data_IF_086159647999
#
_entry.id   IF_086159647999
#
_cell.length_a   1.000
_cell.length_b   1.000
_cell.length_c   1.000
_cell.angle_alpha   90.00
_cell.angle_beta   90.00
_cell.angle_gamma   90.00
#
_symmetry.space_group_name_H-M   'P 1'
#
loop_
_entity.id
_entity.type
_entity.pdbx_description
1 polymer ?
#
# COMPACT_ATOMS: atom_id res chain seq x y z
N UNK A 1 -5.70 -22.70 4.19
CA UNK A 1 -4.29 -21.96 4.97
C UNK A 1 -4.64 -21.95 5.56
N UNK A 2 -3.90 -22.11 7.25
CA UNK A 2 -4.19 -22.34 8.72
C UNK A 2 -3.28 -20.89 8.72
N UNK A 3 -4.28 -20.53 10.02
CA UNK A 3 -4.61 -18.70 10.53
C UNK A 3 -2.69 -18.94 10.61
N UNK A 4 -2.45 -19.81 10.86
CA UNK A 4 -0.59 -19.63 11.20
C UNK A 4 0.43 -19.24 9.56
N UNK A 5 0.08 -20.16 8.69
CA UNK A 5 0.42 -19.30 7.78
C UNK A 5 -0.04 -17.94 6.46
N UNK A 6 -1.02 -17.91 7.57
CA UNK A 6 -1.63 -16.17 6.51
C UNK A 6 -0.64 -15.14 7.82
N UNK A 7 -0.69 -15.64 9.02
CA UNK A 7 0.44 -14.82 9.88
C UNK A 7 1.72 -14.43 9.68
N UNK A 8 2.14 -15.84 9.11
CA UNK A 8 3.63 -15.48 8.87
C UNK A 8 3.61 -15.00 7.16
N UNK A 9 2.60 -15.40 6.24
CA UNK A 9 2.97 -14.51 5.37
C UNK A 9 2.73 -13.09 5.19
N UNK A 10 1.70 -13.02 6.36
CA UNK A 10 1.51 -11.25 6.60
C UNK A 10 2.85 -10.05 7.07
N UNK A 11 3.17 -10.92 7.87
CA UNK A 11 4.89 -10.47 8.30
C UNK A 11 5.45 -10.37 7.61
N UNK A 12 5.77 -11.41 6.76
CA UNK A 12 6.89 -11.34 6.31
C UNK A 12 6.70 -10.16 4.70
N UNK A 13 5.42 -10.50 4.37
CA UNK A 13 5.06 -9.09 3.37
C UNK A 13 5.45 -8.20 3.69
N UNK A 14 4.54 -7.90 5.18
CA UNK A 14 5.17 -6.33 5.75
C UNK A 14 6.52 -5.70 6.04
N UNK A 15 7.31 -7.03 6.54
CA UNK A 15 8.51 -6.27 6.75
C UNK A 15 9.41 -6.29 5.50
N UNK A 16 9.13 -6.59 4.43
CA UNK A 16 9.52 -6.74 3.42
C UNK A 16 9.28 -5.79 2.55
N UNK A 17 8.24 -5.06 2.69
CA UNK A 17 7.26 -4.04 1.95
C UNK A 17 8.30 -2.73 2.60
N UNK A 18 8.52 -2.40 4.08
CA UNK A 18 8.70 -1.60 4.75
C UNK A 18 10.42 -1.80 4.21
N UNK A 19 10.70 -2.55 4.04
CA UNK A 19 12.59 -2.74 3.55
C UNK A 19 12.28 -2.03 2.32
N UNK A 20 11.98 -2.67 1.25
CA UNK A 20 12.08 -2.02 -0.27
C UNK A 20 11.52 -0.47 -0.20
N UNK A 21 10.59 -0.20 0.35
CA UNK A 21 10.00 0.79 0.69
C UNK A 21 10.98 1.60 0.84
N UNK A 22 11.87 1.51 2.50
CA UNK A 22 13.14 2.38 3.07
C UNK A 22 14.58 2.20 1.40
N UNK A 23 14.85 1.10 1.15
CA UNK A 23 15.74 1.42 0.15
C UNK A 23 14.91 2.47 -0.77
N UNK A 24 14.13 2.53 -1.38
CA UNK A 24 13.66 3.41 -2.40
C UNK A 24 13.95 4.66 -2.27
N UNK A 25 13.55 5.11 -0.63
CA UNK A 25 13.39 6.13 -0.38
C UNK A 25 15.00 6.20 -0.23
N UNK A 26 15.83 5.94 0.34
CA UNK A 26 17.22 6.07 0.26
C UNK A 26 18.07 5.98 -0.81
N UNK A 27 17.88 5.40 -1.93
CA UNK A 27 18.09 5.46 -3.76
C UNK A 27 17.90 7.14 -4.29
N UNK A 28 16.44 7.67 -4.00
CA UNK A 28 15.89 8.72 -4.70
C UNK A 28 16.77 9.52 -4.20
N UNK A 29 17.26 9.69 -3.01
CA UNK A 29 17.92 11.54 -2.56
C UNK A 29 18.49 10.60 -1.08
N UNK A 30 19.60 12.04 -0.70
CA UNK A 30 20.48 12.01 0.45
C UNK A 30 19.33 11.79 1.59
N UNK A 31 18.41 11.49 1.90
CA UNK A 31 17.26 11.17 2.94
C UNK A 31 18.32 10.57 4.15
N UNK A 32 17.86 10.90 5.57
CA UNK A 32 17.69 10.37 6.57
C UNK A 32 16.81 9.01 6.69
N UNK A 33 17.46 7.86 6.88
CA UNK A 33 16.37 6.83 7.32
C UNK A 33 15.43 6.97 8.48
N UNK A 34 15.84 7.95 9.75
CA UNK A 34 14.87 8.56 10.33
C UNK A 34 13.38 9.82 9.96
N UNK A 35 14.16 10.04 8.74
CA UNK A 35 13.43 11.24 7.82
C UNK A 35 11.92 10.68 6.93
N UNK A 36 12.70 9.52 6.47
CA UNK A 36 11.95 9.01 5.77
C UNK A 36 11.01 8.11 6.50
N UNK A 37 11.40 7.08 7.54
CA UNK A 37 10.38 6.16 8.06
C UNK A 37 9.16 7.17 8.65
N UNK A 38 9.96 8.28 9.40
CA UNK A 38 8.56 9.33 10.04
C UNK A 38 8.15 9.91 8.96
N UNK A 39 8.68 10.62 7.96
CA UNK A 39 7.56 10.79 7.25
C UNK A 39 6.22 9.56 6.25
N UNK A 40 6.94 8.26 6.37
CA UNK A 40 6.21 7.20 5.92
C UNK A 40 5.01 6.69 7.14
N UNK A 41 5.34 6.76 8.29
CA UNK A 41 4.17 6.68 9.68
C UNK A 41 3.58 8.00 9.37
N UNK A 42 3.64 9.09 9.00
CA UNK A 42 3.08 10.12 9.06
C UNK A 42 1.95 10.43 8.47
N UNK A 43 2.38 9.47 7.12
CA UNK A 43 1.46 9.84 5.52
C UNK A 43 0.65 8.64 6.07
N UNK A 44 0.91 7.35 6.20
CA UNK A 44 0.42 6.30 7.02
C UNK A 44 -1.03 6.85 7.75
N UNK A 45 -0.76 7.80 9.11
CA UNK A 45 -1.58 7.86 9.71
C UNK A 45 -2.57 9.16 9.05
N UNK A 46 -2.07 10.24 8.26
CA UNK A 46 -2.83 10.96 7.63
C UNK A 46 -4.00 9.95 6.64
N UNK A 47 -3.37 8.95 5.89
CA UNK A 47 -4.06 8.33 4.93
C UNK A 47 -5.02 7.27 5.80
N UNK A 48 -4.64 7.10 6.53
CA UNK A 48 -6.27 5.93 7.97
C UNK A 48 -6.68 7.20 7.79
N UNK A 49 -6.89 8.49 8.44
CA UNK A 49 -7.63 9.12 8.71
C UNK A 49 -8.63 9.73 7.72
N UNK A 50 -7.91 10.34 6.28
CA UNK A 50 -8.74 10.21 5.07
C UNK A 50 -9.37 9.28 4.57
N UNK A 51 -9.07 7.81 4.54
CA UNK A 51 -9.78 6.81 4.11
C UNK A 51 -11.15 6.63 5.19
N UNK A 52 -10.67 7.15 6.22
CA UNK A 52 -12.67 6.79 7.28
C UNK A 52 -12.85 7.92 7.18
N UNK A 53 -12.50 9.51 6.72
CA UNK A 53 -13.58 10.65 6.16
C UNK A 53 -14.15 10.19 5.24
N UNK A 54 -13.59 9.65 4.54
CA UNK A 54 -13.58 9.49 2.71
C UNK A 54 -15.01 8.48 2.78
N UNK A 55 -14.65 7.23 2.96
CA UNK A 55 -15.61 6.70 3.62
C UNK A 55 -16.91 6.82 4.36
N UNK A 56 -16.78 7.94 5.20
CA UNK A 56 -18.09 7.87 5.66
C UNK A 56 -18.90 9.15 5.10
N UNK A 57 -18.00 9.98 4.23
CA UNK A 57 -19.00 11.19 3.18
C UNK A 57 -19.58 10.24 2.07
N UNK A 58 -18.82 9.62 1.66
CA UNK A 58 -18.94 8.67 0.20
C UNK A 58 -20.16 8.03 0.77
N UNK A 59 -20.76 6.88 2.16
CA UNK A 59 -21.49 6.34 1.90
C UNK A 59 -22.55 7.15 2.62
N UNK A 60 -22.76 8.47 3.01
CA UNK A 60 -23.43 9.70 3.18
C UNK A 60 -24.29 9.52 2.10
N UNK A 61 -23.58 10.13 0.64
CA UNK A 61 -23.52 10.66 -0.50
C UNK A 61 -24.25 9.10 -1.46
N UNK A 62 -23.60 8.17 -1.23
CA UNK A 62 -24.90 6.98 -1.79
C UNK A 62 -25.17 6.07 -0.72
N UNK A 63 -26.43 6.07 -0.11
CA UNK A 63 -26.89 5.28 0.63
C UNK A 63 -27.66 3.79 0.39
N UNK A 64 -27.22 2.38 0.94
CA UNK A 64 -27.23 1.42 0.39
C UNK A 64 -26.15 -0.12 0.71
N UNK A 65 -26.76 -0.85 0.19
CA UNK A 65 -25.68 -2.17 0.81
C UNK A 65 -24.56 -1.53 -0.08
N UNK A 66 -23.59 -2.07 0.66
CA UNK A 66 -22.08 -2.15 -0.28
C UNK A 66 -22.09 -2.93 -1.70
N UNK A 67 -22.98 -4.18 -1.25
CA UNK A 67 -22.64 -5.41 -2.17
C UNK A 67 -23.68 -5.12 -3.43
N UNK A 68 -24.90 -3.85 -3.40
CA UNK A 68 -25.40 -3.69 -4.41
C UNK A 68 -25.10 -2.77 -5.20
N UNK A 69 -24.09 -2.52 -5.22
CA UNK A 69 -22.82 -0.95 -5.85
C UNK A 69 -22.45 -1.72 -7.18
N UNK A 70 -22.93 -1.27 -8.07
CA UNK A 70 -22.51 -1.83 -9.64
C UNK A 70 -21.11 -1.24 -9.79
N UNK A 71 -20.10 -1.99 -10.99
CA UNK A 71 -19.10 -1.36 -11.47
C UNK A 71 -18.76 -0.34 -11.52
N UNK A 72 -19.54 1.01 -12.31
CA UNK A 72 -19.47 2.35 -11.88
C UNK A 72 -18.91 3.03 -11.06
N UNK A 73 -20.24 2.70 -9.88
CA UNK A 73 -19.92 3.35 -8.43
C UNK A 73 -18.50 2.82 -8.04
N UNK A 74 -18.16 1.47 -8.01
CA UNK A 74 -16.80 1.04 -7.43
C UNK A 74 -15.73 1.51 -8.30
N UNK A 75 -16.08 1.87 -9.37
CA UNK A 75 -14.60 2.70 -10.49
C UNK A 75 -14.67 4.34 -9.64
N UNK A 76 -15.91 4.62 -9.75
CA UNK A 76 -15.74 6.22 -9.16
C UNK A 76 -15.11 6.09 -7.65
N UNK A 77 -15.33 5.37 -6.78
CA UNK A 77 -15.22 5.50 -5.33
C UNK A 77 -13.70 5.42 -5.54
N UNK A 78 -13.16 4.77 -6.52
CA UNK A 78 -11.72 4.41 -6.28
C UNK A 78 -10.19 5.22 -6.88
N UNK A 79 -11.53 5.96 -8.20
CA UNK A 79 -10.49 7.56 -8.38
C UNK A 79 -11.14 8.57 -7.74
N UNK A 80 -12.06 8.74 -6.72
CA UNK A 80 -12.38 9.51 -6.01
C UNK A 80 -11.38 9.44 -4.97
N UNK A 81 -11.24 8.29 -4.40
CA UNK A 81 -10.68 7.85 -2.72
C UNK A 81 -8.87 8.36 -3.38
N UNK A 82 -8.36 7.46 -4.44
CA UNK A 82 -7.05 7.98 -5.13
C UNK A 82 -6.61 9.47 -5.07
N UNK A 83 -7.05 10.13 -5.88
CA UNK A 83 -7.47 11.36 -5.88
C UNK A 83 -7.39 12.25 -4.52
N UNK A 84 -8.31 11.46 -3.41
CA UNK A 84 -8.55 12.65 -2.80
C UNK A 84 -7.38 12.27 -1.77
N UNK A 85 -6.24 11.12 -1.83
CA UNK A 85 -4.83 10.83 -1.09
C UNK A 85 -4.30 11.80 -1.81
N UNK A 86 -4.01 11.15 -2.52
CA UNK A 86 -2.85 11.90 -3.81
C UNK A 86 -3.17 13.48 -3.40
N UNK A 87 -3.92 14.77 -3.57
CA UNK A 87 -4.54 15.67 -3.12
C UNK A 87 -3.64 16.11 -1.68
N UNK A 88 -3.81 15.50 -0.86
CA UNK A 88 -3.31 15.82 0.32
C UNK A 88 -1.97 15.03 1.01
N UNK A 89 -1.55 13.50 0.56
CA UNK A 89 -0.12 13.19 0.36
C UNK A 89 0.68 13.99 -0.18
N UNK A 90 0.55 14.70 -1.46
CA UNK A 90 2.32 14.91 -1.98
C UNK A 90 2.29 16.99 -1.45
N UNK A 91 1.46 17.31 -0.68
CA UNK A 91 2.22 18.72 -0.42
C UNK A 91 2.64 18.08 1.12
N UNK A 92 2.20 17.20 2.01
CA UNK A 92 2.68 16.77 3.17
C UNK A 92 4.18 16.22 2.56
N UNK A 93 4.60 14.91 1.71
CA UNK A 93 5.62 14.01 1.19
C UNK A 93 6.29 15.88 0.50
N UNK A 94 6.20 16.76 0.14
CA UNK A 94 6.61 17.82 -0.16
C UNK A 94 7.26 18.37 1.25
N UNK A 95 5.77 18.74 1.68
CA UNK A 95 6.91 19.56 3.08
C UNK A 95 7.89 18.99 3.97
N UNK A 96 7.39 17.36 4.50
CA UNK A 96 8.60 16.91 5.17
C UNK A 96 10.07 16.46 4.76
N UNK A 97 9.84 15.67 3.46
CA UNK A 97 11.58 15.83 2.15
C UNK A 97 11.71 16.46 1.64
N UNK A 98 11.48 17.90 2.10
CA UNK A 98 11.43 19.12 1.40
C UNK A 98 11.79 19.05 -0.15
N UNK A 99 11.06 18.70 -0.79
CA UNK A 99 10.53 18.29 -2.37
C UNK A 99 10.02 19.19 -3.40
N UNK A 100 9.81 19.56 -4.64
CA UNK A 100 9.21 20.27 -4.78
C UNK A 100 8.17 19.23 -5.16
N UNK A 101 6.81 19.77 -5.91
CA UNK A 101 5.80 19.27 -5.45
C UNK A 101 5.72 18.36 -7.03
N UNK A 102 6.30 18.71 -7.43
CA UNK A 102 6.11 17.50 -8.65
C UNK A 102 7.54 16.87 -8.81
N UNK A 103 8.57 16.18 -7.82
CA UNK A 103 9.20 15.46 -6.97
C UNK A 103 8.61 14.81 -6.35
N UNK A 104 7.83 15.30 -5.15
CA UNK A 104 7.05 14.70 -3.99
C UNK A 104 5.88 13.67 -5.06
N UNK A 105 4.90 14.23 -6.37
CA UNK A 105 4.22 13.41 -6.96
C UNK A 105 4.70 12.52 -7.40
N UNK A 106 5.93 12.50 -8.41
CA UNK A 106 7.17 11.10 -8.78
C UNK A 106 7.87 10.32 -7.84
N UNK A 107 7.96 10.57 -6.79
CA UNK A 107 7.98 9.97 -5.66
C UNK A 107 6.98 8.81 -4.77
N UNK A 108 5.87 10.10 -4.53
CA UNK A 108 4.25 8.86 -4.06
C UNK A 108 3.94 7.84 -5.19
N UNK A 109 3.77 8.34 -6.45
CA UNK A 109 3.51 7.80 -7.51
C UNK A 109 4.87 6.72 -8.28
N UNK A 110 5.74 7.01 -7.61
CA UNK A 110 6.79 5.50 -7.82
C UNK A 110 7.20 4.57 -6.84
N UNK A 111 7.11 5.52 -5.68
CA UNK A 111 7.10 4.22 -4.35
C UNK A 111 5.83 3.71 -4.50
N UNK A 112 4.68 4.08 -5.26
CA UNK A 112 3.56 3.05 -4.69
C UNK A 112 3.66 1.95 -6.01
N UNK A 113 4.34 2.32 -6.93
CA UNK A 113 4.34 1.10 -8.54
C UNK A 113 5.25 0.36 -7.63
N UNK A 114 6.26 0.80 -7.28
CA UNK A 114 7.65 -0.24 -6.95
C UNK A 114 6.55 -1.59 -5.40
N UNK A 115 5.99 -0.99 -4.42
CA UNK A 115 5.09 -1.58 -3.58
C UNK A 115 4.53 -2.49 -4.12
N UNK A 116 3.63 -1.57 -5.69
CA UNK A 116 3.04 -2.69 -5.70
C UNK A 116 3.07 -3.90 -6.79
N UNK A 117 4.27 -3.92 -7.33
CA UNK A 117 5.23 -4.73 -8.23
C UNK A 117 5.82 -5.76 -7.41
N UNK A 118 6.96 -5.25 -6.12
CA UNK A 118 7.00 -6.06 -4.73
C UNK A 118 5.70 -6.87 -4.67
N UNK A 119 4.68 -6.29 -4.20
CA UNK A 119 3.69 -7.34 -3.65
C UNK A 119 2.98 -8.24 -4.66
N UNK A 120 2.68 -8.14 -5.83
CA UNK A 120 3.18 -8.76 -6.96
C UNK A 120 3.39 -10.05 -6.99
N UNK A 121 5.18 -10.08 -6.80
CA UNK A 121 6.35 -10.83 -6.84
C UNK A 121 5.87 -11.52 -5.95
N UNK A 122 6.25 -11.12 -4.65
CA UNK A 122 6.28 -11.64 -3.35
C UNK A 122 4.89 -12.75 -3.51
N UNK A 123 3.89 -12.24 -3.55
CA UNK A 123 2.26 -13.19 -3.62
C UNK A 123 2.60 -14.73 -4.82
N UNK A 124 2.88 -13.75 -5.47
CA UNK A 124 3.38 -15.21 -6.89
C UNK A 124 4.78 -16.35 -6.52
N UNK A 125 5.52 -15.37 -5.77
CA UNK A 125 6.45 -16.87 -5.17
C UNK A 125 6.06 -17.44 -3.88
N UNK A 126 5.27 -16.92 -3.09
CA UNK A 126 4.81 -17.81 -2.00
C UNK A 126 4.12 -18.55 -2.29
N UNK A 127 2.62 -18.25 -3.29
CA UNK A 127 2.36 -19.07 -4.07
C UNK A 127 3.03 -20.17 -4.77
N UNK A 128 4.29 -20.29 -5.42
CA UNK A 128 4.93 -21.42 -5.89
C UNK A 128 5.26 -22.24 -5.23
N UNK A 129 6.22 -21.40 -3.93
CA UNK A 129 7.04 -21.99 -2.58
C UNK A 129 5.99 -23.23 -2.11
N UNK A 130 4.63 -22.65 -1.59
CA UNK A 130 3.40 -22.98 -1.11
C UNK A 130 3.19 -24.56 -1.61
N UNK A 131 3.07 -24.19 -3.15
CA UNK A 131 2.19 -25.43 -3.71
C UNK A 131 3.45 -26.34 -3.76
N UNK A 132 4.93 -26.07 -3.92
CA UNK A 132 6.09 -26.81 -4.20
C UNK A 132 5.57 -27.86 -2.73
N UNK A 133 6.03 -27.05 -1.23
CA UNK A 133 6.16 -27.50 -0.69
C UNK A 133 4.98 -28.66 0.17
N UNK A 134 3.72 -28.27 -0.27
CA UNK A 134 2.26 -28.84 -0.55
C UNK A 134 2.71 -30.15 -1.16
N UNK A 135 3.23 -29.98 -2.30
CA UNK A 135 3.45 -31.29 -3.11
C UNK A 135 4.80 -32.79 -2.44
N UNK A 136 5.47 -31.54 -1.93
CA UNK A 136 6.39 -32.57 -1.27
C UNK A 136 6.05 -33.39 -0.11
N UNK A 137 4.80 -32.80 0.94
CA UNK A 137 4.45 -33.31 1.94
C UNK A 137 3.80 -34.86 1.16
N UNK A 138 2.77 -34.17 0.32
CA UNK A 138 1.61 -35.39 -0.35
C UNK A 138 2.54 -36.52 -0.63
N UNK A 139 3.88 -36.50 -1.41
CA UNK A 139 5.07 -37.40 -1.99
C UNK A 139 5.52 -38.41 -0.89
N UNK A 140 5.22 -37.83 0.64
CA UNK A 140 6.08 -38.41 1.76
C UNK A 140 4.88 -39.48 2.61
N UNK A 141 3.46 -39.18 2.20
CA UNK A 141 2.68 -40.25 2.84
C UNK A 141 2.39 -41.26 1.74
#
# INVERSE_FOLDING_TARGET
>A
MEVWERIFHSVLFEIGAMAVGAIVVLLAGDFSLEAATGTGIAIAIIAMVLNFIFNYIFDKCFPGKREDRGLKLRLLHMICFEGTLLIFTIPIIAYLLNLNLWHAFLADIGLSLIIMLYAFVFNWLYDIIRAKLIQMRTKDQ
#
